data_IF_007701356165
#
_entry.id   IF_007701356165
#
_cell.length_a   1.000
_cell.length_b   1.000
_cell.length_c   1.000
_cell.angle_alpha   90.00
_cell.angle_beta   90.00
_cell.angle_gamma   90.00
#
_symmetry.space_group_name_H-M   'P 1'
#
loop_
_entity.id
_entity.type
_entity.pdbx_description
1 polymer ?
#
# COMPACT_ATOMS: atom_id res chain seq x y z
N UNK A 1 3.58 -5.49 -10.17
CA UNK A 1 4.25 -4.04 -10.22
C UNK A 1 4.47 -3.50 -8.61
N UNK A 2 5.01 -2.56 -8.52
CA UNK A 2 5.07 -2.18 -6.97
C UNK A 2 4.16 -1.31 -6.65
N UNK A 3 3.74 -1.13 -5.58
CA UNK A 3 2.69 -0.57 -5.05
C UNK A 3 2.90 0.44 -3.26
N UNK A 4 3.19 1.47 -3.47
CA UNK A 4 3.45 1.83 -1.94
C UNK A 4 2.18 1.65 -1.14
N UNK A 5 1.41 1.06 -1.03
CA UNK A 5 0.61 1.00 -0.01
C UNK A 5 -0.56 -0.19 -0.70
N UNK A 6 -0.92 -1.43 0.27
CA UNK A 6 -1.80 -2.56 0.00
C UNK A 6 -3.72 -2.26 0.80
N UNK A 7 -4.34 -2.42 0.29
CA UNK A 7 -5.21 -2.37 0.77
C UNK A 7 -5.47 -3.53 2.07
N UNK A 8 -4.72 -4.43 1.96
CA UNK A 8 -4.82 -5.03 3.19
C UNK A 8 -5.36 -6.21 3.48
N UNK A 9 -6.62 -6.47 3.05
CA UNK A 9 -7.48 -7.78 2.82
C UNK A 9 -6.95 -9.06 2.17
N UNK A 10 -6.08 -8.46 1.34
CA UNK A 10 -5.86 -9.71 0.03
C UNK A 10 -4.23 -9.73 -0.36
N UNK A 11 -3.41 -10.55 0.61
CA UNK A 11 -2.16 -10.49 0.36
C UNK A 11 -1.50 -12.42 0.70
N UNK A 12 0.08 -12.50 -0.08
CA UNK A 12 0.31 -13.75 0.24
C UNK A 12 2.08 -13.00 0.65
N UNK A 13 2.63 -13.33 2.27
CA UNK A 13 3.92 -12.84 2.71
C UNK A 13 4.09 -14.33 2.83
N UNK A 14 5.59 -14.28 2.85
CA UNK A 14 6.37 -15.64 3.67
C UNK A 14 6.29 -15.39 5.57
N UNK A 15 5.53 -16.80 5.88
CA UNK A 15 5.38 -16.71 6.80
C UNK A 15 7.13 -16.25 8.03
N UNK A 16 8.21 -16.45 7.71
CA UNK A 16 9.54 -16.61 8.93
C UNK A 16 9.72 -14.85 8.47
N UNK A 17 9.77 -14.38 7.46
CA UNK A 17 9.39 -12.99 6.68
C UNK A 17 8.82 -12.35 7.78
N UNK A 18 7.29 -12.48 7.72
CA UNK A 18 5.81 -12.11 8.50
C UNK A 18 6.71 -11.83 9.74
N UNK A 19 7.05 -12.91 10.67
CA UNK A 19 7.55 -13.02 12.17
C UNK A 19 8.42 -11.96 12.13
N UNK A 20 9.63 -11.91 11.38
CA UNK A 20 11.27 -10.89 11.52
C UNK A 20 11.05 -10.17 11.68
N UNK A 21 9.61 -9.41 10.59
CA UNK A 21 9.62 -7.94 10.40
C UNK A 21 8.69 -7.68 11.60
N UNK A 22 8.01 -8.65 12.01
CA UNK A 22 7.26 -7.99 13.64
C UNK A 22 5.99 -8.52 13.72
N UNK A 23 5.39 -9.23 12.86
CA UNK A 23 3.72 -9.21 12.60
C UNK A 23 2.99 -7.93 12.79
N UNK A 24 1.41 -8.14 13.05
CA UNK A 24 1.31 -6.99 13.01
C UNK A 24 1.42 -6.12 14.76
N UNK A 25 0.51 -5.05 14.55
CA UNK A 25 0.64 -4.17 15.46
C UNK A 25 -0.31 -4.62 16.80
N UNK A 26 -0.18 -5.47 17.72
CA UNK A 26 -1.08 -6.08 18.77
C UNK A 26 -1.75 -4.79 19.77
N UNK A 27 -1.08 -3.67 19.20
CA UNK A 27 -1.76 -2.49 20.24
C UNK A 27 -3.14 -2.01 19.12
N UNK A 28 -2.97 -2.19 17.93
CA UNK A 28 -4.11 -1.64 17.42
C UNK A 28 -5.70 -2.46 17.01
N UNK A 29 -6.55 -1.93 17.91
CA UNK A 29 -7.49 -2.18 17.61
C UNK A 29 -8.99 -2.44 16.54
N UNK A 30 -9.49 -3.94 16.52
CA UNK A 30 -10.77 -3.71 15.68
C UNK A 30 -10.55 -3.47 13.73
N UNK A 31 -10.33 -2.40 13.39
CA UNK A 31 -10.11 -2.16 12.16
C UNK A 31 -9.59 -0.89 11.50
N UNK A 32 -8.81 -0.67 10.72
CA UNK A 32 -7.86 0.75 10.48
C UNK A 32 -6.86 0.64 10.86
N UNK A 33 -5.57 1.06 9.69
CA UNK A 33 -4.18 1.48 10.01
C UNK A 33 -3.58 0.64 9.37
N UNK A 34 -3.80 -0.89 9.83
CA UNK A 34 -3.36 -1.78 9.75
C UNK A 34 -2.19 -2.28 8.64
N UNK A 35 -3.36 -1.42 7.72
CA UNK A 35 -2.39 -1.82 5.97
C UNK A 35 -1.74 -0.79 6.04
N UNK A 36 -1.54 0.10 5.95
CA UNK A 36 -0.64 1.61 6.02
C UNK A 36 0.30 1.00 7.30
N UNK A 37 0.50 0.64 8.65
CA UNK A 37 1.89 0.28 8.74
C UNK A 37 2.35 -0.74 8.24
N UNK A 38 1.90 -1.87 7.95
CA UNK A 38 2.58 -2.65 7.53
C UNK A 38 3.18 -2.78 5.78
N UNK A 39 2.58 -1.91 5.15
CA UNK A 39 3.02 -1.44 3.88
C UNK A 39 4.28 -0.40 4.04
N UNK A 40 3.65 0.76 5.07
CA UNK A 40 4.99 1.88 5.37
C UNK A 40 6.33 0.76 6.12
N UNK A 41 5.80 -0.40 6.78
CA UNK A 41 7.17 -1.35 7.40
C UNK A 41 8.20 -1.74 6.54
N UNK A 42 6.98 -2.79 5.85
CA UNK A 42 7.47 -3.28 4.88
C UNK A 42 8.93 -2.58 3.45
N UNK A 43 8.15 -1.35 3.51
CA UNK A 43 9.34 -0.59 2.03
C UNK A 43 10.74 -0.22 2.98
N UNK A 44 9.89 0.37 3.93
CA UNK A 44 10.80 1.17 5.01
C UNK A 44 12.32 0.32 5.78
N UNK A 45 11.64 -0.96 5.99
CA UNK A 45 12.41 -1.95 6.18
C UNK A 45 13.26 -2.64 5.53
N UNK A 46 13.12 -2.38 3.98
CA UNK A 46 14.28 -3.15 3.43
C UNK A 46 13.25 -4.17 2.18
N UNK A 47 11.66 -4.55 2.24
CA UNK A 47 11.43 -5.19 1.51
C UNK A 47 10.67 -4.33 0.53
N UNK A 48 9.35 -5.19 -0.18
CA UNK A 48 8.86 -4.90 -1.35
C UNK A 48 7.18 -5.23 -1.28
N UNK A 49 6.54 -4.02 -2.34
CA UNK A 49 5.40 -4.32 -1.42
C UNK A 49 4.55 -4.45 -3.48
N UNK A 50 3.93 -5.70 -3.71
CA UNK A 50 3.57 -5.82 -4.98
C UNK A 50 2.27 -5.68 -5.40
N UNK A 51 1.54 -5.03 -6.39
CA UNK A 51 0.32 -5.59 -7.02
C UNK A 51 0.39 -6.99 -7.91
N UNK A 52 0.27 -8.04 -8.32
CA UNK A 52 0.77 -8.95 -9.12
C UNK A 52 -0.39 -9.30 -10.10
N UNK A 53 -1.20 -8.36 -10.89
CA UNK A 53 -2.34 -8.60 -12.07
C UNK A 53 -2.24 -9.91 -12.41
N UNK A 54 -1.87 -10.97 -12.44
CA UNK A 54 -2.36 -12.32 -12.99
C UNK A 54 -3.04 -12.79 -11.64
N UNK A 55 -3.01 -12.61 -10.45
CA UNK A 55 -3.32 -13.09 -9.56
C UNK A 55 -4.91 -11.95 -9.11
N UNK A 56 -5.77 -12.98 -9.45
CA UNK A 56 -7.13 -12.19 -9.88
C UNK A 56 -8.22 -13.02 -8.42
N UNK A 57 -8.52 -12.49 -7.31
CA UNK A 57 -9.62 -12.23 -6.03
C UNK A 57 -10.20 -11.42 -6.01
N UNK A 58 -11.85 -11.68 -6.25
CA UNK A 58 -12.87 -11.27 -5.90
C UNK A 58 -13.21 -10.39 -4.48
N UNK A 59 -13.43 -9.74 -4.23
CA UNK A 59 -13.95 -8.69 -2.99
C UNK A 59 -15.01 -7.76 -3.26
N UNK A 60 -15.81 -8.17 -2.12
CA UNK A 60 -17.30 -7.60 -2.60
C UNK A 60 -17.17 -6.23 -1.33
N UNK A 61 -17.09 -5.22 -1.87
CA UNK A 61 -17.01 -3.65 -1.15
C UNK A 61 -18.26 -3.66 -0.75
N UNK A 62 -18.50 -3.17 0.16
CA UNK A 62 -19.38 -2.46 0.87
C UNK A 62 -19.66 -0.96 1.22
N UNK A 63 -20.58 -0.78 1.19
CA UNK A 63 -20.73 1.13 1.50
C UNK A 63 -20.29 1.29 3.02
N UNK A 64 -20.49 0.56 3.92
CA UNK A 64 -20.57 0.49 5.68
C UNK A 64 -20.17 -0.07 5.98
N UNK A 65 -19.37 -0.49 7.03
CA UNK A 65 -18.88 -1.09 8.01
C UNK A 65 -19.85 -1.67 9.02
N UNK A 66 -19.74 -2.94 8.73
CA UNK A 66 -21.30 -4.07 9.46
C UNK A 66 -21.09 -4.31 10.85
N UNK A 67 -19.78 -3.85 11.32
CA UNK A 67 -20.01 -3.94 13.08
C UNK A 67 -18.87 -2.40 13.39
N UNK A 68 -19.76 -1.70 14.57
CA UNK A 68 -19.22 -0.99 15.18
C UNK A 68 -18.03 -1.21 16.15
N UNK A 69 -17.45 -0.21 16.77
CA UNK A 69 -16.89 -0.07 17.81
C UNK A 69 -17.80 -0.66 19.02
N UNK A 70 -17.53 -1.39 19.76
CA UNK A 70 -17.76 -1.93 21.34
C UNK A 70 -18.37 -0.92 21.92
N UNK A 71 -17.64 0.25 22.04
CA UNK A 71 -17.19 1.12 23.49
C UNK A 71 -17.19 2.42 22.29
N UNK A 72 -17.56 2.42 21.26
CA UNK A 72 -17.86 3.54 20.37
C UNK A 72 -16.94 4.64 20.23
N UNK A 73 -15.57 3.94 20.38
CA UNK A 73 -14.52 4.51 20.08
C UNK A 73 -13.76 5.09 18.71
N UNK A 74 -13.84 5.93 18.19
CA UNK A 74 -12.68 5.77 16.92
C UNK A 74 -11.62 4.87 16.58
N UNK A 75 -11.80 3.66 16.58
CA UNK A 75 -10.53 2.87 16.53
C UNK A 75 -9.87 3.25 15.29
N UNK A 76 -9.95 3.68 14.06
CA UNK A 76 -9.74 4.08 12.87
C UNK A 76 -8.68 5.28 13.47
N UNK A 77 -9.02 6.36 14.00
CA UNK A 77 -8.44 7.69 14.68
C UNK A 77 -7.37 6.74 15.18
N UNK A 78 -7.49 6.07 16.77
CA UNK A 78 -6.65 5.64 17.33
C UNK A 78 -5.74 4.79 16.50
N UNK A 79 -5.80 3.75 15.52
CA UNK A 79 -4.98 3.10 15.06
C UNK A 79 -4.23 3.75 14.17
N UNK A 80 -4.71 5.03 13.69
CA UNK A 80 -4.14 5.72 12.57
C UNK A 80 -2.99 6.48 13.54
N UNK A 81 -3.27 6.72 14.42
CA UNK A 81 -2.56 7.88 15.63
C UNK A 81 -1.17 6.35 15.58
N UNK A 82 -1.14 5.73 15.86
CA UNK A 82 -0.39 4.17 16.09
C UNK A 82 0.48 4.59 15.45
N UNK A 83 0.47 4.46 13.62
CA UNK A 83 0.93 3.89 12.38
C UNK A 83 2.00 5.60 12.18
N UNK A 84 0.90 6.79 12.53
CA UNK A 84 1.35 8.03 12.26
C UNK A 84 2.42 8.36 13.16
N UNK A 85 2.58 7.80 14.83
CA UNK A 85 3.52 8.57 15.37
C UNK A 85 5.13 7.70 15.24
N UNK A 86 4.62 5.94 14.87
CA UNK A 86 6.09 5.00 14.92
C UNK A 86 6.67 5.11 13.07
N UNK A 87 5.81 5.47 12.35
CA UNK A 87 6.31 5.60 10.84
C UNK A 87 6.57 7.19 10.42
N UNK A 88 5.56 7.60 10.50
CA UNK A 88 5.48 8.89 9.43
C UNK A 88 6.32 9.78 10.12
N UNK A 89 7.41 9.80 11.15
CA UNK A 89 8.15 11.13 11.71
C UNK A 89 7.97 12.51 11.83
N UNK A 90 8.28 13.44 10.93
CA UNK A 90 8.39 14.58 10.62
C UNK A 90 6.45 14.94 10.48
N UNK A 91 6.33 14.15 9.37
CA UNK A 91 5.28 14.06 8.25
C UNK A 91 3.40 13.82 9.06
N UNK A 92 3.80 13.23 9.90
CA UNK A 92 2.74 13.45 11.07
C UNK A 92 1.81 14.40 11.30
N UNK A 93 2.58 15.59 11.39
CA UNK A 93 1.67 16.94 11.32
C UNK A 93 1.45 17.33 10.22
N UNK A 94 1.62 16.62 9.14
CA UNK A 94 0.22 16.84 8.15
C UNK A 94 -1.20 16.34 7.89
N UNK A 95 -1.10 15.07 8.88
CA UNK A 95 -2.24 14.08 9.41
C UNK A 95 -2.39 14.67 10.49
N UNK A 96 -1.84 15.33 11.33
CA UNK A 96 -2.60 15.97 12.39
C UNK A 96 -3.29 17.65 12.55
N UNK A 97 -2.59 18.23 11.35
CA UNK A 97 -3.29 19.75 10.65
C UNK A 97 -4.28 18.84 10.11
N UNK A 98 -4.89 18.45 9.64
CA UNK A 98 -5.91 18.04 8.84
C UNK A 98 -7.24 17.46 9.89
N UNK A 99 -6.69 16.36 11.22
CA UNK A 99 -7.71 15.63 11.92
C UNK A 99 -6.61 16.83 13.85
N UNK A 100 -7.30 17.85 14.04
CA UNK A 100 -6.92 18.78 15.35
C UNK A 100 -7.54 18.11 16.70
N UNK A 101 -8.73 17.30 16.65
CA UNK A 101 -8.71 16.20 17.26
C UNK A 101 -8.08 14.97 17.68
N UNK A 102 -7.31 14.49 16.44
CA UNK A 102 -6.48 13.63 17.02
C UNK A 102 -4.84 13.95 18.23
N UNK A 103 -5.08 15.29 18.39
CA UNK A 103 -3.76 15.74 18.86
C UNK A 103 -4.04 15.04 20.53
N UNK A 104 -5.04 15.40 21.08
CA UNK A 104 -5.37 14.85 22.60
C UNK A 104 -5.70 13.65 22.62
N UNK A 105 -5.99 12.83 21.54
CA UNK A 105 -6.13 11.55 21.70
C UNK A 105 -5.53 10.28 22.24
N UNK A 106 -5.76 9.50 22.91
CA UNK A 106 -4.35 8.32 23.77
C UNK A 106 -4.41 7.62 22.15
N UNK A 107 -3.34 6.96 22.13
CA UNK A 107 -3.02 6.15 21.22
C UNK A 107 -2.36 4.80 21.75
N UNK A 108 -2.29 4.38 22.75
CA UNK A 108 -1.31 3.22 24.29
C UNK A 108 0.21 3.64 23.76
N UNK A 109 0.54 2.61 24.29
CA UNK A 109 1.74 2.65 24.41
C UNK A 109 2.72 2.51 22.90
N UNK A 110 3.37 2.81 22.13
CA UNK A 110 4.33 2.41 21.33
C UNK A 110 5.70 1.97 21.33
N UNK A 111 6.05 1.74 22.28
CA UNK A 111 7.60 1.73 22.59
C UNK A 111 8.35 0.69 22.12
N UNK A 112 7.15 -0.63 21.64
CA UNK A 112 7.86 -1.74 21.35
C UNK A 112 7.85 -1.70 19.86
N UNK A 113 6.90 -1.02 19.10
CA UNK A 113 6.78 -0.93 17.44
C UNK A 113 8.63 0.14 17.23
N UNK A 114 8.32 0.77 18.31
CA UNK A 114 9.84 2.32 18.50
C UNK A 114 11.01 1.31 18.47
N UNK A 115 11.02 0.06 18.93
CA UNK A 115 12.33 -0.36 19.23
C UNK A 115 12.61 -1.17 18.42
N UNK A 116 11.38 -1.76 17.98
CA UNK A 116 11.41 -2.98 16.58
C UNK A 116 12.28 -1.97 15.14
N UNK A 117 11.80 -1.03 14.75
CA UNK A 117 12.07 0.03 14.00
C UNK A 117 13.28 0.60 13.81
N UNK A 118 13.58 0.30 14.86
CA UNK A 118 15.60 0.72 15.06
C UNK A 118 16.10 -0.82 15.08
N UNK A 119 15.75 -1.53 15.24
CA UNK A 119 16.15 -2.82 15.58
C UNK A 119 16.46 -3.54 14.28
N UNK A 120 15.67 -3.35 12.91
CA UNK A 120 15.55 -3.17 11.79
C UNK A 120 16.37 -2.68 10.89
N UNK A 121 16.39 -1.46 11.46
CA UNK A 121 17.48 0.27 11.01
C UNK A 121 16.31 0.49 9.94
N UNK A 122 15.25 0.59 10.13
CA UNK A 122 14.46 1.48 9.02
C UNK A 122 14.83 2.44 8.46
N UNK A 123 14.80 2.98 7.28
CA UNK A 123 14.52 3.59 6.38
C UNK A 123 13.41 4.53 7.30
N UNK A 124 13.76 6.79 7.06
CA UNK A 124 12.90 7.08 7.23
C UNK A 124 11.35 7.41 6.31
N UNK A 125 10.92 8.55 6.94
CA UNK A 125 9.57 8.54 6.01
C UNK A 125 9.85 8.99 4.77
N UNK A 126 10.73 10.18 5.00
CA UNK A 126 11.61 10.91 4.13
C UNK A 126 11.75 10.10 2.31
N UNK A 127 12.34 9.22 2.78
CA UNK A 127 12.82 7.95 2.48
C UNK A 127 12.25 7.67 1.20
N UNK A 128 11.19 7.29 1.93
CA UNK A 128 9.72 6.47 1.49
C UNK A 128 9.30 7.08 0.72
N UNK A 129 8.78 8.63 0.59
CA UNK A 129 8.56 9.84 0.23
C UNK A 129 8.95 9.68 -1.46
N UNK A 130 10.52 9.61 -1.50
CA UNK A 130 11.14 10.21 -2.21
C UNK A 130 11.39 8.92 -3.39
N UNK A 131 11.40 7.51 -2.75
CA UNK A 131 11.73 5.92 -3.70
C UNK A 131 10.90 5.62 -3.79
N UNK A 132 9.53 5.86 -3.12
CA UNK A 132 8.21 4.34 -2.93
C UNK A 132 7.13 5.77 -3.37
N UNK A 133 6.98 6.76 -2.75
CA UNK A 133 5.87 7.56 -3.37
C UNK A 133 5.96 8.63 -3.70
N UNK A 134 6.91 9.10 -4.74
CA UNK A 134 7.11 10.53 -5.29
C UNK A 134 5.94 11.27 -5.60
N UNK A 135 5.66 10.93 -6.33
CA UNK A 135 4.27 11.28 -6.79
C UNK A 135 3.05 11.82 -5.88
N UNK A 136 2.84 11.74 -4.21
CA UNK A 136 2.41 11.58 -3.45
C UNK A 136 2.59 13.75 -3.24
N UNK A 137 1.21 14.61 -3.34
CA UNK A 137 1.60 15.70 -3.43
C UNK A 137 1.31 16.46 -1.53
N UNK A 138 2.21 17.21 -1.65
CA UNK A 138 2.24 17.05 -0.08
C UNK A 138 1.83 18.74 0.18
N UNK A 139 1.15 19.11 1.38
CA UNK A 139 1.05 20.48 1.52
C UNK A 139 1.36 21.52 1.51
N UNK A 140 2.92 20.76 1.46
CA UNK A 140 4.09 22.48 1.14
C UNK A 140 4.95 22.28 -0.37
N UNK A 141 3.97 21.29 -1.29
CA UNK A 141 4.75 21.85 -2.77
C UNK A 141 3.94 22.63 -3.39
N UNK A 142 4.84 23.56 -4.12
CA UNK A 142 4.62 24.45 -5.26
C UNK A 142 3.97 24.28 -6.54
N UNK A 143 3.87 24.90 -7.06
CA UNK A 143 3.03 24.51 -8.63
C UNK A 143 4.45 23.74 -9.19
N UNK A 144 5.68 24.16 -8.92
CA UNK A 144 7.07 24.18 -9.88
C UNK A 144 7.38 22.51 -9.43
N UNK A 145 7.45 22.23 -7.85
CA UNK A 145 7.75 20.86 -7.28
C UNK A 145 6.61 19.86 -7.56
N UNK A 146 5.33 20.20 -8.10
CA UNK A 146 4.53 19.47 -8.78
C UNK A 146 4.71 19.17 -9.58
N UNK A 147 4.99 20.27 -10.63
CA UNK A 147 4.92 19.83 -11.80
C UNK A 147 6.36 18.70 -12.65
N UNK A 148 7.54 19.26 -11.26
CA UNK A 148 8.63 18.12 -11.34
C UNK A 148 8.14 16.83 -10.31
N UNK A 149 7.56 16.56 -9.88
CA UNK A 149 7.21 14.97 -9.39
C UNK A 149 6.17 14.51 -10.42
N UNK A 150 5.55 15.21 -10.99
CA UNK A 150 4.21 14.51 -12.08
C UNK A 150 5.37 14.09 -13.19
N UNK A 151 6.48 15.04 -13.74
CA UNK A 151 7.45 14.89 -14.77
C UNK A 151 8.03 13.59 -14.84
N UNK A 152 8.31 12.84 -13.56
CA UNK A 152 9.06 11.73 -12.94
C UNK A 152 8.83 10.62 -12.90
N UNK A 153 7.41 10.71 -13.27
CA UNK A 153 6.09 9.41 -13.45
C UNK A 153 6.44 8.95 -14.63
N UNK A 154 7.00 7.68 -14.69
CA UNK A 154 6.67 6.89 -15.94
C UNK A 154 5.38 6.26 -16.16
N UNK A 155 4.55 7.30 -16.78
CA UNK A 155 3.49 6.33 -17.21
C UNK A 155 3.68 5.76 -18.41
N UNK A 156 2.99 4.54 -17.86
CA UNK A 156 3.14 3.62 -19.08
C UNK A 156 2.26 3.92 -19.60
N UNK A 157 2.84 4.35 -21.25
CA UNK A 157 2.39 4.55 -22.52
C UNK A 157 1.12 3.09 -22.76
N UNK A 158 -0.01 3.45 -22.29
CA UNK A 158 -1.26 2.58 -22.63
C UNK A 158 -1.67 3.04 -24.22
N UNK A 159 -1.11 1.68 -24.70
CA UNK A 159 -1.73 1.31 -26.47
C UNK A 159 -2.96 0.71 -26.18
N UNK A 160 -3.90 1.00 -26.71
CA UNK A 160 -5.33 0.53 -27.13
C UNK A 160 -4.94 -0.66 -28.16
N UNK A 161 -6.02 -1.55 -27.61
CA UNK A 161 -5.56 -2.90 -28.87
C UNK A 161 -6.20 -2.86 -29.87
N UNK A 162 -7.17 -1.65 -30.70
CA UNK A 162 -7.21 -1.18 -31.85
C UNK A 162 -6.34 -0.53 -32.44
N UNK A 163 -5.23 0.44 -31.55
CA UNK A 163 -4.47 1.13 -32.55
C UNK A 163 -3.21 0.16 -32.89
N UNK A 164 -3.32 -0.97 -32.72
CA UNK A 164 -2.22 -2.32 -32.79
C UNK A 164 -2.32 -2.83 -34.22
N UNK A 165 -1.43 -2.21 -35.47
CA UNK A 165 -1.72 -3.06 -36.51
C UNK A 165 -1.01 -4.02 -36.21
N UNK A 166 -1.81 -5.09 -37.30
CA UNK A 166 -1.80 -6.47 -36.46
C UNK A 166 -1.88 -7.61 -38.49
N UNK A 167 -0.65 -7.58 -38.92
CA UNK A 167 -0.11 -8.39 -39.60
C UNK A 167 -0.03 -10.31 -39.73
N UNK A 168 -0.86 -11.09 -39.66
CA UNK A 168 -0.91 -11.79 -39.17
C UNK A 168 -0.31 -13.19 -40.29
N UNK A 169 0.94 -13.56 -39.90
CA UNK A 169 1.80 -14.82 -40.62
C UNK A 169 2.12 -15.99 -40.30
N UNK A 170 2.18 -16.13 -38.54
CA UNK A 170 2.48 -17.47 -38.13
C UNK A 170 2.32 -17.64 -36.86
N UNK A 171 2.21 -19.07 -36.22
CA UNK A 171 2.12 -19.12 -34.69
C UNK A 171 3.11 -19.15 -34.10
N UNK A 172 3.37 -19.02 -32.44
CA UNK A 172 4.57 -19.03 -31.76
C UNK A 172 4.03 -19.19 -30.69
N UNK A 173 5.12 -20.03 -29.79
CA UNK A 173 5.27 -20.09 -28.19
C UNK A 173 5.44 -18.63 -27.30
N UNK A 174 4.61 -18.66 -27.05
CA UNK A 174 4.59 -17.11 -26.12
C UNK A 174 5.18 -17.44 -24.43
N UNK A 175 6.67 -17.11 -25.00
CA UNK A 175 7.40 -16.79 -23.05
C UNK A 175 7.85 -15.26 -23.01
N UNK A 176 6.73 -14.91 -21.79
CA UNK A 176 6.94 -13.22 -21.15
C UNK A 176 7.98 -13.74 -20.47
N UNK A 177 8.85 -12.58 -21.07
CA UNK A 177 9.99 -12.07 -19.90
C UNK A 177 10.54 -10.82 -19.86
N UNK A 178 10.68 -10.52 -18.54
CA UNK A 178 10.40 -8.95 -18.29
C UNK A 178 9.45 -8.10 -18.63
N UNK A 179 8.14 -8.39 -18.20
CA UNK A 179 6.79 -7.56 -18.57
C UNK A 179 5.95 -7.82 -17.18
N UNK A 180 5.48 -6.70 -17.32
CA UNK A 180 3.94 -7.17 -15.73
C UNK A 180 2.42 -7.31 -16.36
N UNK A 181 2.40 -7.66 -17.83
CA UNK A 181 1.46 -8.15 -18.44
C UNK A 181 1.39 -9.66 -18.14
N UNK A 182 -0.02 -9.97 -17.80
CA UNK A 182 -0.68 -11.09 -17.80
C UNK A 182 -0.99 -11.26 -19.00
N UNK A 183 -0.73 -12.86 -19.47
CA UNK A 183 -1.57 -13.56 -20.41
C UNK A 183 -2.93 -14.22 -20.25
N UNK A 184 -3.85 -13.90 -20.31
CA UNK A 184 -5.18 -14.68 -20.43
C UNK A 184 -5.44 -15.55 -21.78
N UNK A 185 -6.35 -16.33 -21.78
CA UNK A 185 -7.08 -16.68 -22.46
C UNK A 185 -8.21 -15.54 -23.11
N UNK A 186 -8.35 -15.95 -24.85
CA UNK A 186 -9.32 -14.54 -25.16
C UNK A 186 -10.89 -14.81 -24.63
N UNK A 187 -10.92 -16.25 -23.94
CA UNK A 187 -12.54 -16.46 -23.86
C UNK A 187 -12.30 -16.76 -21.94
N UNK A 188 -12.78 -16.00 -21.50
CA UNK A 188 -12.98 -16.37 -19.75
C UNK A 188 -13.87 -17.97 -19.42
N UNK A 189 -13.15 -18.75 -19.67
CA UNK A 189 -13.35 -20.14 -19.04
C UNK A 189 -14.05 -20.13 -17.33
N UNK A 190 -15.68 -19.52 -17.16
CA UNK A 190 -16.16 -19.33 -15.66
C UNK A 190 -16.44 -21.17 -15.90
N UNK A 191 -15.26 -21.88 -14.99
CA UNK A 191 -16.11 -23.00 -14.20
C UNK A 191 -16.99 -22.72 -12.90
N UNK A 192 -18.35 -22.77 -13.91
CA UNK A 192 -19.68 -22.98 -12.75
C UNK A 192 -19.40 -24.25 -11.80
N UNK A 193 -18.63 -24.21 -10.78
CA UNK A 193 -18.74 -25.88 -10.34
C UNK A 193 -20.46 -25.94 -9.95
N UNK A 194 -20.33 -27.38 -10.62
CA UNK A 194 -21.91 -28.21 -10.38
C UNK A 194 -21.66 -28.74 -9.15
#
# INVERSE_FOLDING_TARGET
MKSPTMAGGLFAIDRSYFVDIGEYDAGMNIWGGENLELSFRIWMCGGSLELIPCSRVGHIFRHRRPYGSPDGEDTMLYNSLRVAHVWMDEYKDFFLKQRPEARSMKYGDISSRVQLRQELKCFDFDWYLKHIYPELALPTDDESRLKKKWSQVELDKYQPWHSRRRNYVDQFQIQLVNSNLCLQSAIDHRTKGK
#
